data_IF_298450034267
#
_entry.id   IF_298450034267
#
_cell.length_a   1.000
_cell.length_b   1.000
_cell.length_c   1.000
_cell.angle_alpha   90.00
_cell.angle_beta   90.00
_cell.angle_gamma   90.00
#
_symmetry.space_group_name_H-M   'P 1'
#
loop_
_entity.id
_entity.type
_entity.pdbx_description
1 polymer ?
#
# COMPACT_ATOMS: atom_id res chain seq x y z
N UNK A 1 -76.49 27.71 46.93
CA UNK A 1 -76.09 26.77 45.76
C UNK A 1 -74.97 25.99 46.68
N UNK A 2 -74.70 25.15 46.38
CA UNK A 2 -73.11 24.07 46.82
C UNK A 2 -72.16 24.65 46.90
N UNK A 3 -71.10 25.32 47.26
CA UNK A 3 -69.79 25.88 46.79
C UNK A 3 -68.99 24.97 45.73
N UNK A 4 -68.61 24.72 44.35
CA UNK A 4 -67.73 24.34 43.64
C UNK A 4 -66.49 24.96 43.57
N UNK A 5 -65.59 24.31 42.82
CA UNK A 5 -64.17 24.90 41.89
C UNK A 5 -64.51 23.73 40.60
N UNK A 6 -64.20 24.66 39.52
CA UNK A 6 -63.63 24.62 38.58
C UNK A 6 -62.29 24.93 38.19
N UNK A 7 -61.41 23.81 37.31
CA UNK A 7 -59.71 24.31 37.36
C UNK A 7 -59.70 24.26 35.11
N UNK A 8 -58.82 24.99 35.21
CA UNK A 8 -58.55 25.24 33.26
C UNK A 8 -56.66 25.21 33.88
N UNK A 9 -56.21 24.75 32.38
CA UNK A 9 -57.20 23.91 31.29
C UNK A 9 -57.54 22.50 31.91
N UNK A 10 -58.17 22.21 31.30
CA UNK A 10 -58.46 20.78 31.58
C UNK A 10 -57.64 19.98 30.42
N UNK A 11 -56.75 18.88 31.03
CA UNK A 11 -55.89 18.48 30.17
C UNK A 11 -54.96 18.25 29.30
N UNK A 12 -54.25 19.45 29.50
CA UNK A 12 -53.37 20.11 28.58
C UNK A 12 -52.00 19.02 28.75
N UNK A 13 -51.51 19.51 28.18
CA UNK A 13 -50.01 19.14 27.09
C UNK A 13 -48.60 20.19 27.48
N UNK A 14 -47.62 19.37 27.80
CA UNK A 14 -46.78 20.74 27.86
C UNK A 14 -44.84 19.56 28.08
N UNK A 15 -44.22 20.34 27.34
CA UNK A 15 -42.68 19.71 27.87
C UNK A 15 -42.15 20.30 28.95
N UNK A 16 -40.80 19.14 29.26
CA UNK A 16 -40.58 19.64 30.82
C UNK A 16 -39.37 20.97 30.04
N UNK A 17 -39.80 21.35 31.91
CA UNK A 17 -39.43 22.69 31.81
C UNK A 17 -40.26 23.47 31.15
N UNK A 18 -41.66 23.66 30.79
CA UNK A 18 -42.13 24.72 29.88
C UNK A 18 -43.21 24.83 31.34
N UNK A 19 -43.44 26.21 31.44
CA UNK A 19 -44.28 26.65 32.81
C UNK A 19 -45.91 26.79 31.97
N UNK A 20 -46.67 25.84 32.66
CA UNK A 20 -48.15 25.66 32.37
C UNK A 20 -48.76 26.43 33.56
N UNK A 21 -49.79 27.39 33.35
CA UNK A 21 -51.03 27.78 34.39
C UNK A 21 -52.26 27.68 34.67
N UNK A 22 -52.47 27.18 35.94
CA UNK A 22 -53.56 26.52 36.30
C UNK A 22 -54.60 27.49 36.89
N UNK A 23 -55.77 27.52 36.72
CA UNK A 23 -56.96 28.72 37.30
C UNK A 23 -57.68 27.69 38.02
N UNK A 24 -57.90 28.31 39.06
CA UNK A 24 -59.33 28.11 39.62
C UNK A 24 -60.30 29.11 39.63
N UNK A 25 -61.56 28.43 38.94
CA UNK A 25 -62.50 29.21 39.05
C UNK A 25 -63.57 28.57 40.18
N UNK A 26 -64.17 29.43 41.62
CA UNK A 26 -64.80 29.15 42.49
C UNK A 26 -66.25 29.57 42.39
N UNK A 27 -67.19 28.63 42.31
CA UNK A 27 -68.55 28.63 42.14
C UNK A 27 -69.33 28.85 43.15
N UNK A 28 -71.19 29.19 43.50
CA UNK A 28 -71.83 29.40 44.66
C UNK A 28 -71.26 29.33 45.85
N UNK A 29 -70.24 30.47 46.27
CA UNK A 29 -69.38 30.46 47.54
C UNK A 29 -70.63 31.32 48.20
N UNK A 30 -70.95 31.55 49.71
CA UNK A 30 -71.81 32.51 50.12
C UNK A 30 -70.90 33.51 50.39
N UNK A 31 -71.63 34.77 50.40
CA UNK A 31 -71.00 36.14 50.20
C UNK A 31 -70.42 36.38 51.96
N UNK A 32 -69.40 37.29 51.32
CA UNK A 32 -68.72 37.82 52.82
C UNK A 32 -67.58 37.17 53.21
N UNK A 33 -67.53 35.52 52.52
CA UNK A 33 -65.62 34.99 52.57
C UNK A 33 -64.69 35.25 52.05
N UNK A 34 -63.24 34.92 52.01
CA UNK A 34 -62.23 34.74 51.80
C UNK A 34 -61.78 33.62 51.16
N UNK A 35 -61.83 33.48 50.07
CA UNK A 35 -61.48 32.28 49.32
C UNK A 35 -60.19 31.89 49.39
N UNK A 36 -59.74 30.83 50.36
CA UNK A 36 -58.21 30.86 49.41
C UNK A 36 -57.89 29.33 48.65
N UNK A 37 -56.57 28.84 48.13
CA UNK A 37 -56.85 27.78 47.49
C UNK A 37 -55.10 27.40 48.22
N UNK A 38 -55.60 25.68 47.51
CA UNK A 38 -53.94 24.74 48.04
C UNK A 38 -54.11 24.04 46.72
N UNK A 39 -52.65 24.32 46.25
CA UNK A 39 -52.53 23.26 45.29
C UNK A 39 -51.84 21.98 45.80
N UNK A 40 -51.45 20.88 44.67
CA UNK A 40 -50.70 19.72 44.84
C UNK A 40 -51.23 19.01 43.47
N UNK A 41 -49.43 18.77 43.29
CA UNK A 41 -49.24 17.58 42.62
C UNK A 41 -48.68 16.81 42.59
N UNK A 42 -49.73 15.65 41.64
CA UNK A 42 -49.43 14.10 42.39
C UNK A 42 -49.65 13.80 43.72
N UNK A 43 -50.34 14.64 44.36
CA UNK A 43 -50.86 14.75 45.95
C UNK A 43 -49.45 14.92 47.22
N UNK A 44 -48.77 15.78 46.18
CA UNK A 44 -47.24 16.96 47.18
C UNK A 44 -47.78 18.25 47.26
N UNK A 45 -47.95 18.98 48.20
CA UNK A 45 -48.73 20.23 48.23
C UNK A 45 -47.59 21.22 47.39
N UNK A 46 -47.99 22.20 46.85
CA UNK A 46 -47.20 23.21 46.30
C UNK A 46 -47.17 24.24 46.80
N UNK A 47 -46.61 25.62 46.65
CA UNK A 47 -46.57 26.51 47.14
C UNK A 47 -47.98 27.83 46.78
N UNK A 48 -48.07 28.61 47.42
CA UNK A 48 -49.41 29.69 46.71
C UNK A 48 -50.16 29.44 47.44
N UNK A 49 -51.40 30.48 47.60
CA UNK A 49 -52.60 30.45 47.66
C UNK A 49 -53.44 31.56 47.15
N UNK A 50 -53.14 31.73 45.79
CA UNK A 50 -53.87 32.19 44.58
C UNK A 50 -54.46 31.55 43.79
N UNK A 51 -55.67 32.04 43.37
CA UNK A 51 -56.14 31.52 42.43
C UNK A 51 -55.65 30.48 41.04
N UNK A 52 -54.83 31.38 40.84
CA UNK A 52 -53.86 30.88 39.62
C UNK A 52 -52.41 30.03 40.63
N UNK A 53 -52.01 29.30 39.43
CA UNK A 53 -50.71 28.27 40.16
C UNK A 53 -50.05 28.20 38.73
N UNK A 54 -48.50 29.05 38.24
CA UNK A 54 -48.11 28.36 37.55
C UNK A 54 -47.04 27.20 37.99
N UNK A 55 -47.46 25.73 37.01
CA UNK A 55 -46.30 24.22 37.72
C UNK A 55 -45.58 24.80 36.59
N UNK A 56 -44.10 24.60 36.59
CA UNK A 56 -43.27 24.30 35.71
C UNK A 56 -43.09 22.95 35.75
N UNK A 57 -42.98 22.16 34.52
CA UNK A 57 -43.21 20.58 34.01
C UNK A 57 -42.12 20.31 34.51
N UNK A 58 -42.04 19.38 35.80
CA UNK A 58 -40.75 18.68 35.63
C UNK A 58 -40.64 17.04 35.16
N UNK A 59 -39.76 16.47 35.02
CA UNK A 59 -39.28 15.08 34.59
C UNK A 59 -39.77 14.11 35.66
N UNK A 60 -39.62 12.53 35.65
CA UNK A 60 -40.13 12.21 34.21
C UNK A 60 -41.53 12.62 33.23
N UNK A 61 -41.13 11.87 32.04
CA UNK A 61 -42.64 12.15 31.23
C UNK A 61 -43.68 11.25 31.61
N UNK A 62 -45.09 11.58 31.24
CA UNK A 62 -45.82 11.10 31.84
C UNK A 62 -46.89 12.23 31.91
N UNK A 63 -47.97 11.54 32.82
CA UNK A 63 -49.33 11.81 33.62
C UNK A 63 -49.12 12.46 34.76
N UNK A 64 -49.62 13.41 35.06
CA UNK A 64 -49.31 14.68 36.35
C UNK A 64 -50.76 14.31 36.47
N UNK A 65 -51.25 14.61 38.02
CA UNK A 65 -52.68 14.79 38.33
C UNK A 65 -52.38 16.12 39.48
N UNK A 66 -52.72 17.63 38.50
CA UNK A 66 -52.87 18.94 39.39
C UNK A 66 -54.50 18.69 40.16
N UNK A 67 -54.54 18.97 41.51
CA UNK A 67 -55.41 19.30 42.57
C UNK A 67 -55.56 20.39 42.97
N UNK A 68 -56.59 21.18 43.05
CA UNK A 68 -56.97 22.40 43.94
C UNK A 68 -57.90 22.30 44.81
N UNK A 69 -57.27 22.54 46.28
CA UNK A 69 -58.88 22.79 47.33
C UNK A 69 -58.90 24.12 47.35
N UNK A 70 -60.29 24.59 47.63
CA UNK A 70 -60.67 25.88 47.31
C UNK A 70 -61.29 25.87 48.83
N UNK A 71 -61.17 27.35 49.98
CA UNK A 71 -61.69 26.81 50.89
C UNK A 71 -62.14 28.28 50.91
N UNK A 72 -63.72 28.69 51.62
CA UNK A 72 -64.13 29.82 51.46
C UNK A 72 -64.30 29.88 53.16
N UNK A 73 -63.77 30.93 53.92
CA UNK A 73 -63.68 31.17 55.09
C UNK A 73 -64.42 32.54 55.66
N UNK A 74 -65.67 32.40 56.08
CA UNK A 74 -66.77 33.16 56.44
C UNK A 74 -66.73 33.35 57.63
N UNK A 75 -66.82 34.92 57.99
CA UNK A 75 -66.47 35.00 59.77
C UNK A 75 -67.69 34.14 60.40
N UNK A 76 -67.58 34.00 61.58
CA UNK A 76 -68.76 33.28 62.63
C UNK A 76 -69.35 32.15 61.62
N UNK A 77 -68.79 31.90 60.87
CA UNK A 77 -69.83 30.44 59.89
C UNK A 77 -68.47 29.24 59.88
N UNK A 78 -68.70 27.96 59.85
CA UNK A 78 -67.93 26.76 59.22
C UNK A 78 -67.29 26.90 57.89
N UNK A 79 -66.32 27.01 57.26
CA UNK A 79 -65.39 27.25 56.30
C UNK A 79 -66.02 26.03 55.15
N UNK A 80 -66.45 26.68 53.63
CA UNK A 80 -66.52 25.73 53.01
C UNK A 80 -65.62 25.61 52.20
N UNK A 81 -65.59 23.82 51.74
CA UNK A 81 -64.37 23.67 51.13
C UNK A 81 -65.10 23.16 49.94
N UNK A 82 -64.06 23.12 48.45
CA UNK A 82 -64.50 22.06 47.23
C UNK A 82 -62.79 21.79 47.03
N UNK A 83 -62.78 20.50 46.38
CA UNK A 83 -61.61 20.18 45.64
C UNK A 83 -62.35 19.74 44.11
N UNK A 84 -61.24 19.93 43.26
CA UNK A 84 -60.97 19.42 42.15
C UNK A 84 -60.02 19.13 41.46
N UNK A 85 -59.38 17.85 40.36
CA UNK A 85 -58.17 17.89 39.57
C UNK A 85 -58.39 17.60 38.49
N UNK A 86 -57.63 18.25 37.60
CA UNK A 86 -57.19 17.54 35.93
C UNK A 86 -56.16 16.65 36.22
N UNK A 87 -55.50 16.40 34.86
CA UNK A 87 -53.86 15.46 34.14
C UNK A 87 -53.42 16.78 33.55
N UNK A 88 -52.52 16.43 33.77
CA UNK A 88 -51.07 17.37 32.77
C UNK A 88 -50.30 16.23 31.84
N UNK A 89 -50.74 15.97 30.77
CA UNK A 89 -49.34 15.10 30.35
C UNK A 89 -48.28 15.56 29.99
N UNK A 90 -47.16 15.30 30.61
CA UNK A 90 -45.37 15.83 30.54
C UNK A 90 -44.85 14.90 29.22
N UNK A 91 -44.29 16.30 28.29
CA UNK A 91 -43.58 15.08 27.29
C UNK A 91 -42.13 15.42 27.91
N UNK A 92 -41.66 14.37 26.75
CA UNK A 92 -39.91 14.62 27.05
C UNK A 92 -39.39 15.48 25.92
N UNK A 93 -38.53 16.61 26.20
CA UNK A 93 -37.98 17.56 24.97
C UNK A 93 -37.05 16.43 24.01
N UNK A 94 -37.20 17.22 22.92
CA UNK A 94 -36.96 16.60 21.74
C UNK A 94 -35.47 17.10 21.78
N UNK A 95 -34.44 16.66 21.03
CA UNK A 95 -33.09 16.49 20.98
C UNK A 95 -32.45 17.24 19.60
N UNK A 96 -31.39 18.02 19.34
CA UNK A 96 -30.87 18.48 18.20
C UNK A 96 -29.71 18.01 18.05
N UNK A 97 -29.01 16.75 18.81
CA UNK A 97 -28.21 16.22 18.30
C UNK A 97 -27.91 15.86 17.23
N UNK A 98 -26.46 16.12 16.25
CA UNK A 98 -25.89 15.30 14.88
C UNK A 98 -24.42 14.91 15.52
N UNK A 99 -24.14 14.01 14.21
CA UNK A 99 -23.12 12.80 14.49
C UNK A 99 -22.44 13.51 13.56
N UNK A 100 -20.79 13.72 12.96
CA UNK A 100 -20.11 13.52 11.85
C UNK A 100 -18.90 12.49 12.27
N UNK A 101 -18.08 12.11 11.36
CA UNK A 101 -17.50 11.44 10.97
C UNK A 101 -16.32 11.68 10.46
N UNK A 102 -14.98 11.84 11.14
CA UNK A 102 -13.90 12.02 10.48
C UNK A 102 -12.85 10.92 10.30
N UNK A 103 -11.90 10.76 9.34
CA UNK A 103 -11.62 11.85 8.34
C UNK A 103 -12.90 12.62 7.52
N UNK A 104 -12.45 13.54 6.74
CA UNK A 104 -13.83 14.17 6.01
C UNK A 104 -13.82 13.09 4.43
N UNK A 105 -13.85 13.12 3.87
CA UNK A 105 -14.48 12.74 2.21
C UNK A 105 -13.43 13.80 1.28
N UNK A 106 -12.73 13.25 0.55
CA UNK A 106 -12.59 11.57 0.35
C UNK A 106 -10.82 11.13 1.28
N UNK A 107 -11.48 10.30 1.97
CA UNK A 107 -10.04 9.65 2.63
C UNK A 107 -9.57 8.32 1.95
N UNK A 108 -8.48 8.32 2.28
CA UNK A 108 -7.44 7.51 1.26
C UNK A 108 -6.41 6.32 2.33
N UNK A 109 -6.64 5.05 1.92
CA UNK A 109 -5.97 3.97 2.64
C UNK A 109 -5.37 3.00 1.85
N UNK A 110 -4.57 1.97 2.10
CA UNK A 110 -4.02 0.84 1.64
C UNK A 110 -4.34 -0.31 2.25
N UNK A 111 -4.70 -1.10 1.14
CA UNK A 111 -4.64 -2.60 1.66
C UNK A 111 -3.58 -3.50 2.91
N UNK A 112 -4.32 -3.67 3.87
CA UNK A 112 -3.79 -4.06 5.19
C UNK A 112 -3.27 -3.64 6.12
N UNK A 113 -3.36 -2.00 6.00
CA UNK A 113 -3.28 -0.60 6.49
C UNK A 113 -4.22 -0.30 7.51
N UNK A 114 -4.67 0.00 8.88
CA UNK A 114 -5.43 0.00 9.49
C UNK A 114 -6.07 1.80 9.44
N UNK A 115 -7.39 2.22 8.96
CA UNK A 115 -7.47 3.67 9.26
C UNK A 115 -8.31 4.33 10.15
N UNK A 116 -8.05 4.63 11.15
CA UNK A 116 -9.00 5.25 12.35
C UNK A 116 -9.89 6.17 11.79
N UNK A 117 -11.12 6.01 12.00
CA UNK A 117 -12.36 6.77 11.95
C UNK A 117 -12.60 6.87 13.35
N UNK A 118 -13.76 8.84 13.46
CA UNK A 118 -13.80 8.93 14.45
C UNK A 118 -15.17 9.68 14.75
N UNK A 119 -16.17 8.79 15.68
CA UNK A 119 -17.32 9.73 15.34
C UNK A 119 -17.50 10.60 16.58
N UNK A 120 -18.25 11.98 16.49
CA UNK A 120 -18.58 12.97 17.27
C UNK A 120 -19.86 13.79 17.22
N UNK A 121 -20.49 13.52 18.42
CA UNK A 121 -21.82 14.16 17.97
C UNK A 121 -21.43 15.92 18.80
N UNK A 122 -22.31 16.31 18.20
CA UNK A 122 -22.08 17.55 18.40
C UNK A 122 -23.83 17.67 19.07
N UNK A 123 -24.19 19.06 19.71
CA UNK A 123 -25.48 20.13 19.90
C UNK A 123 -26.38 18.83 20.67
N UNK A 124 -25.29 17.67 21.84
CA UNK A 124 -26.37 16.77 22.56
C UNK A 124 -26.37 17.34 24.08
N UNK A 125 -27.84 16.72 24.75
CA UNK A 125 -28.20 17.23 26.27
C UNK A 125 -26.42 17.04 27.16
N UNK A 126 -26.45 17.76 27.81
CA UNK A 126 -25.51 17.82 28.97
C UNK A 126 -24.85 16.32 29.60
N UNK A 127 -25.91 15.71 29.72
CA UNK A 127 -26.05 14.03 30.31
C UNK A 127 -26.10 12.72 28.86
N UNK A 128 -26.14 13.50 28.12
CA UNK A 128 -26.52 12.51 26.89
C UNK A 128 -25.35 11.17 27.05
N UNK A 129 -25.89 9.99 26.38
CA UNK A 129 -25.00 8.84 26.71
C UNK A 129 -25.36 8.20 24.99
N UNK A 130 -24.69 7.96 24.76
CA UNK A 130 -24.30 7.42 23.23
C UNK A 130 -23.92 6.22 22.70
N UNK A 131 -24.50 4.84 22.15
CA UNK A 131 -24.57 3.62 21.35
C UNK A 131 -23.74 3.99 20.27
N UNK A 132 -23.16 3.60 19.58
CA UNK A 132 -22.67 3.44 18.30
C UNK A 132 -23.18 2.07 17.55
N UNK A 133 -22.59 1.94 16.12
CA UNK A 133 -23.12 1.31 14.97
C UNK A 133 -22.04 1.31 13.85
N UNK A 134 -21.24 0.89 13.65
CA UNK A 134 -20.10 1.25 12.09
C UNK A 134 -20.41 0.30 10.72
N UNK A 135 -21.14 1.18 10.05
CA UNK A 135 -21.14 0.32 8.71
C UNK A 135 -19.56 0.61 7.40
N UNK A 136 -19.53 -0.41 6.77
CA UNK A 136 -19.11 -0.67 5.76
C UNK A 136 -19.49 -0.99 4.63
N UNK A 137 -20.01 0.05 2.96
CA UNK A 137 -20.61 -0.35 2.02
C UNK A 137 -22.04 -0.64 2.47
N UNK A 138 -22.84 0.16 3.58
CA UNK A 138 -24.17 -0.61 4.42
C UNK A 138 -24.18 -1.41 5.09
N UNK A 139 -22.97 -2.41 5.17
CA UNK A 139 -23.69 -3.43 6.36
C UNK A 139 -22.77 -3.09 7.57
N UNK A 140 -23.04 -3.37 8.30
CA UNK A 140 -22.71 -3.79 10.01
C UNK A 140 -21.52 -4.41 10.00
N UNK A 141 -20.56 -3.53 10.90
CA UNK A 141 -19.29 -3.97 11.30
C UNK A 141 -19.50 -5.28 12.72
N UNK A 142 -19.67 -6.19 12.73
CA UNK A 142 -19.81 -6.81 14.06
C UNK A 142 -18.65 -6.55 15.11
N UNK A 143 -19.25 -6.28 16.45
CA UNK A 143 -18.58 -5.93 17.29
C UNK A 143 -18.09 -3.58 17.21
N UNK A 144 -18.01 -3.62 16.36
CA UNK A 144 -17.70 -1.89 15.90
C UNK A 144 -18.78 -1.08 16.97
N UNK A 145 -18.90 -1.36 18.04
CA UNK A 145 -19.93 -0.50 18.50
C UNK A 145 -19.15 1.12 19.79
N UNK A 146 -17.83 1.40 19.44
CA UNK A 146 -17.17 1.89 19.79
C UNK A 146 -16.94 3.77 19.23
N UNK A 147 -16.89 4.84 19.76
CA UNK A 147 -16.61 5.74 19.04
C UNK A 147 -15.72 6.37 17.97
N UNK A 148 -14.70 5.59 18.30
CA UNK A 148 -13.54 5.02 17.42
C UNK A 148 -13.84 3.89 16.51
N UNK A 149 -13.36 3.88 15.05
CA UNK A 149 -13.45 2.31 14.39
C UNK A 149 -11.99 2.33 13.72
N UNK A 150 -11.88 1.33 14.17
CA UNK A 150 -10.50 0.99 13.77
C UNK A 150 -10.84 -0.26 11.82
N UNK A 151 -10.90 0.61 10.23
CA UNK A 151 -10.90 -0.43 9.87
C UNK A 151 -9.69 -0.57 8.62
N UNK A 152 -10.00 -1.89 8.78
CA UNK A 152 -8.14 -2.73 7.88
C UNK A 152 -9.17 -3.31 7.22
N UNK A 153 -8.97 -2.45 5.28
CA UNK A 153 -9.59 -3.14 4.35
C UNK A 153 -8.66 -4.12 3.77
N UNK A 154 -9.21 -5.14 3.31
CA UNK A 154 -8.87 -6.27 2.34
C UNK A 154 -8.93 -6.51 0.67
N UNK A 155 -9.59 -5.79 0.55
CA UNK A 155 -9.47 -5.55 -0.77
C UNK A 155 -9.34 -4.04 -1.66
N UNK A 156 -8.99 -3.54 -2.93
CA UNK A 156 -8.77 -2.44 -3.27
C UNK A 156 -10.08 -1.76 -3.90
N UNK A 157 -10.46 -0.61 -3.78
CA UNK A 157 -11.71 0.26 -4.62
C UNK A 157 -11.95 1.17 -3.45
N UNK A 158 -13.45 1.82 -3.69
CA UNK A 158 -13.71 2.43 -3.02
C UNK A 158 -14.77 1.84 -1.70
N UNK A 159 -14.34 2.14 -0.44
CA UNK A 159 -15.71 2.19 0.33
C UNK A 159 -16.28 3.04 0.93
N UNK A 160 -17.49 2.86 1.37
CA UNK A 160 -18.12 4.04 1.97
C UNK A 160 -18.15 3.16 3.59
N UNK A 161 -17.56 4.78 4.51
CA UNK A 161 -18.06 4.39 6.22
C UNK A 161 -18.75 5.57 6.10
N UNK A 162 -19.62 4.75 7.10
CA UNK A 162 -20.86 5.62 8.35
C UNK A 162 -20.94 5.35 9.46
N UNK A 163 -20.96 5.84 10.76
CA UNK A 163 -21.92 5.65 11.85
C UNK A 163 -23.31 6.08 12.44
N UNK A 164 -23.86 4.88 12.73
CA UNK A 164 -25.18 5.41 13.35
C UNK A 164 -25.20 5.52 14.48
N UNK A 165 -25.56 6.63 15.64
CA UNK A 165 -25.24 6.43 17.01
C UNK A 165 -27.04 6.56 17.76
N UNK A 166 -27.36 5.87 19.24
CA UNK A 166 -28.63 5.95 19.29
C UNK A 166 -27.91 6.81 20.75
N UNK A 167 -28.72 7.67 20.99
CA UNK A 167 -28.41 8.79 21.95
C UNK A 167 -29.50 8.90 22.84
N UNK A 168 -29.26 8.77 24.58
CA UNK A 168 -30.64 8.93 25.11
C UNK A 168 -29.66 10.14 26.25
N UNK A 169 -30.66 10.74 26.99
CA UNK A 169 -30.52 11.53 27.64
C UNK A 169 -31.64 12.05 28.70
N UNK A 170 -31.67 12.14 30.24
CA UNK A 170 -32.53 12.47 31.06
C UNK A 170 -33.26 13.60 30.60
N UNK A 171 -34.81 13.38 30.51
CA UNK A 171 -35.74 14.41 30.42
C UNK A 171 -35.70 14.61 28.91
N UNK A 172 -34.79 13.65 27.95
CA UNK A 172 -35.19 14.03 26.41
C UNK A 172 -36.00 12.90 25.65
N UNK A 173 -36.33 12.69 24.47
CA UNK A 173 -36.47 11.47 23.86
C UNK A 173 -35.03 10.78 23.31
N UNK A 174 -35.24 9.79 23.25
CA UNK A 174 -34.29 8.95 22.40
C UNK A 174 -33.93 9.00 20.97
N UNK A 175 -33.03 9.36 20.83
CA UNK A 175 -32.62 10.14 18.92
C UNK A 175 -31.51 9.25 18.42
N UNK A 176 -31.95 8.52 17.32
CA UNK A 176 -31.10 7.77 16.37
C UNK A 176 -30.60 9.34 15.45
N UNK A 177 -29.70 8.94 15.49
CA UNK A 177 -28.14 10.04 14.23
C UNK A 177 -27.57 8.96 13.74
N UNK A 178 -27.84 9.65 12.12
CA UNK A 178 -26.48 8.80 11.25
C UNK A 178 -25.39 9.84 10.52
N UNK A 179 -24.21 9.67 10.35
CA UNK A 179 -23.06 10.57 10.39
C UNK A 179 -23.38 10.65 8.86
N UNK A 180 -22.29 12.07 8.31
CA UNK A 180 -21.74 12.15 7.04
C UNK A 180 -21.40 10.28 6.20
N UNK A 181 -21.77 10.41 5.35
CA UNK A 181 -20.65 9.43 4.92
C UNK A 181 -19.26 9.49 4.03
N UNK A 182 -18.62 9.13 4.61
CA UNK A 182 -17.18 8.92 4.27
C UNK A 182 -16.77 8.20 3.06
N UNK A 183 -16.32 8.78 1.82
CA UNK A 183 -15.52 7.82 0.89
C UNK A 183 -13.86 7.97 0.82
N UNK A 184 -13.62 6.06 1.95
CA UNK A 184 -12.66 6.09 1.16
C UNK A 184 -12.09 5.15 0.48
N UNK A 185 -11.10 5.53 -0.31
CA UNK A 185 -10.58 4.98 -1.60
C UNK A 185 -9.21 4.37 -1.21
N UNK A 186 -9.26 3.10 -1.20
CA UNK A 186 -8.54 1.73 -0.87
C UNK A 186 -7.40 1.67 -1.78
N UNK A 187 -5.98 1.83 -2.10
CA UNK A 187 -5.30 1.95 -2.74
C UNK A 187 -4.51 -0.10 -2.96
N UNK A 188 -3.97 -0.54 -3.72
CA UNK A 188 -3.02 -1.64 -3.45
C UNK A 188 -1.72 -0.69 -2.93
N UNK A 189 -0.79 -1.93 -2.61
CA UNK A 189 0.42 -1.96 -1.74
C UNK A 189 1.10 -1.63 -3.13
N UNK A 190 2.68 -0.58 -2.60
CA UNK A 190 3.58 -0.56 -3.51
C UNK A 190 4.57 -1.91 -3.54
N UNK A 191 5.31 -2.21 -4.56
CA UNK A 191 6.34 -2.88 -4.72
C UNK A 191 7.89 -2.26 -5.54
N UNK A 192 8.74 -2.42 -5.02
CA UNK A 192 9.99 -1.87 -5.51
C UNK A 192 11.04 -3.06 -5.74
N UNK A 193 11.02 -4.12 -6.55
CA UNK A 193 11.54 -5.45 -6.92
C UNK A 193 12.70 -4.97 -7.68
N UNK A 194 14.23 -5.41 -8.12
CA UNK A 194 15.45 -5.02 -8.40
C UNK A 194 15.56 -6.17 -9.44
N UNK A 195 16.03 -5.99 -10.73
CA UNK A 195 16.30 -7.11 -11.49
C UNK A 195 18.13 -6.39 -11.47
N UNK A 196 18.73 -7.90 -12.00
CA UNK A 196 20.30 -7.47 -12.39
C UNK A 196 20.47 -8.79 -13.62
N UNK A 197 21.97 -8.45 -14.17
CA UNK A 197 21.84 -10.01 -15.07
C UNK A 197 23.18 -10.07 -14.63
N UNK A 198 23.15 -11.34 -14.49
CA UNK A 198 24.49 -12.39 -14.03
C UNK A 198 25.07 -13.21 -15.40
N UNK A 199 26.33 -13.26 -15.90
CA UNK A 199 27.14 -11.97 -15.41
C UNK A 199 26.42 -10.55 -16.29
N UNK A 200 27.27 -9.59 -15.60
CA UNK A 200 26.86 -8.36 -16.03
C UNK A 200 27.50 -8.04 -17.46
N UNK A 201 28.22 -8.61 -17.91
CA UNK A 201 29.02 -8.80 -19.44
C UNK A 201 29.50 -10.30 -19.88
N UNK A 202 29.51 -10.22 -21.12
CA UNK A 202 29.86 -11.34 -21.89
C UNK A 202 31.37 -11.07 -22.85
N UNK A 203 32.27 -11.40 -22.86
CA UNK A 203 33.19 -11.90 -23.77
C UNK A 203 33.36 -13.03 -24.08
N UNK A 204 33.01 -13.47 -26.09
CA UNK A 204 33.30 -14.88 -26.27
C UNK A 204 34.01 -14.73 -27.72
N UNK A 205 34.08 -15.87 -28.02
CA UNK A 205 34.48 -15.65 -29.07
C UNK A 205 33.23 -16.36 -29.87
N UNK A 206 32.90 -16.35 -31.23
CA UNK A 206 32.12 -16.61 -32.37
C UNK A 206 31.73 -17.75 -32.28
N UNK A 207 30.39 -18.42 -31.99
CA UNK A 207 29.39 -19.54 -31.73
C UNK A 207 29.74 -20.54 -30.48
N UNK A 208 30.42 -19.60 -29.62
CA UNK A 208 30.63 -20.02 -28.10
C UNK A 208 28.99 -19.69 -27.40
N UNK A 209 28.85 -20.15 -26.28
CA UNK A 209 27.47 -20.41 -25.79
C UNK A 209 27.99 -19.14 -24.54
N UNK A 210 27.44 -18.16 -24.60
CA UNK A 210 27.07 -16.76 -24.12
C UNK A 210 25.41 -16.83 -23.22
N UNK A 211 25.48 -16.93 -22.39
CA UNK A 211 24.10 -16.72 -21.03
C UNK A 211 23.81 -15.71 -20.23
N UNK A 212 23.13 -15.24 -20.41
CA UNK A 212 22.77 -14.49 -19.02
C UNK A 212 21.43 -14.83 -18.44
N UNK A 213 21.50 -14.64 -16.91
CA UNK A 213 20.02 -15.23 -15.84
C UNK A 213 19.94 -13.61 -15.41
N UNK A 214 18.33 -13.51 -15.51
CA UNK A 214 17.85 -12.41 -14.34
C UNK A 214 17.91 -12.70 -13.44
N UNK A 215 18.31 -12.17 -12.47
CA UNK A 215 18.09 -12.44 -10.88
C UNK A 215 16.96 -10.96 -10.61
N UNK A 216 16.32 -11.23 -9.80
CA UNK A 216 15.48 -10.58 -9.89
C UNK A 216 14.93 -10.59 -7.97
N UNK A 217 15.08 -9.44 -7.31
CA UNK A 217 15.00 -9.09 -5.53
C UNK A 217 13.93 -8.47 -5.17
N UNK A 218 13.44 -8.70 -4.07
CA UNK A 218 12.64 -7.47 -3.36
C UNK A 218 11.04 -7.30 -3.63
N UNK A 219 10.93 -8.69 -4.24
CA UNK A 219 9.65 -9.23 -4.46
C UNK A 219 8.69 -9.67 -3.62
N UNK A 220 7.16 -9.39 -3.59
CA UNK A 220 6.42 -9.76 -2.69
C UNK A 220 6.06 -11.34 -2.37
N UNK A 221 5.98 -12.10 -1.47
CA UNK A 221 5.60 -13.77 -1.36
C UNK A 221 4.74 -13.97 -2.16
N UNK A 222 4.93 -15.13 -3.15
CA UNK A 222 3.95 -15.60 -4.22
C UNK A 222 3.73 -14.69 -5.53
N UNK A 223 4.84 -13.75 -5.71
CA UNK A 223 4.72 -12.95 -6.72
C UNK A 223 5.24 -14.05 -8.10
N UNK A 224 4.18 -13.28 -8.81
CA UNK A 224 4.45 -13.98 -10.31
C UNK A 224 5.09 -13.21 -11.33
N UNK A 225 6.35 -13.72 -12.05
CA UNK A 225 7.39 -12.98 -12.72
C UNK A 225 7.64 -13.39 -14.07
N UNK A 226 7.09 -12.67 -15.30
CA UNK A 226 7.12 -12.62 -16.18
C UNK A 226 8.59 -11.85 -17.05
N UNK A 227 9.18 -12.74 -18.08
CA UNK A 227 10.22 -12.28 -18.62
C UNK A 227 10.06 -11.78 -20.03
N UNK A 228 10.92 -11.00 -20.40
CA UNK A 228 10.91 -10.82 -21.82
C UNK A 228 12.13 -10.00 -22.44
N UNK A 229 12.59 -10.72 -23.42
CA UNK A 229 14.18 -10.24 -23.66
C UNK A 229 14.19 -9.26 -25.12
N UNK A 230 15.20 -8.70 -25.14
CA UNK A 230 15.45 -7.95 -25.99
C UNK A 230 17.33 -8.17 -26.88
N UNK A 231 17.38 -7.99 -28.17
CA UNK A 231 18.76 -7.84 -28.65
C UNK A 231 19.15 -6.50 -29.70
N UNK A 232 19.76 -5.65 -28.97
CA UNK A 232 19.54 -4.38 -29.64
C UNK A 232 18.44 -3.82 -30.29
N UNK A 233 18.02 -3.48 -29.02
CA UNK A 233 16.39 -2.79 -28.74
C UNK A 233 15.11 -4.35 -29.79
N UNK A 234 15.61 -5.10 -30.19
CA UNK A 234 14.93 -5.97 -31.13
C UNK A 234 14.49 -6.99 -30.12
N UNK A 235 13.07 -7.27 -30.24
CA UNK A 235 12.28 -8.67 -29.27
C UNK A 235 13.05 -9.67 -29.96
N UNK A 236 13.44 -10.84 -28.97
CA UNK A 236 13.62 -12.19 -29.02
C UNK A 236 12.86 -13.14 -28.07
N UNK A 237 12.36 -14.42 -28.56
CA UNK A 237 12.01 -15.42 -28.27
C UNK A 237 12.58 -15.15 -26.53
N UNK A 238 12.32 -15.53 -25.45
CA UNK A 238 12.39 -16.32 -24.31
C UNK A 238 11.54 -15.17 -23.07
N UNK A 239 10.74 -16.21 -22.16
CA UNK A 239 10.03 -16.16 -21.67
C UNK A 239 10.55 -16.47 -20.05
N UNK A 240 12.17 -17.11 -19.66
CA UNK A 240 12.16 -17.16 -18.48
C UNK A 240 13.33 -16.88 -18.13
N UNK A 241 13.70 -16.35 -16.94
CA UNK A 241 14.69 -15.80 -16.51
C UNK A 241 16.36 -15.73 -17.25
N UNK A 242 16.32 -17.09 -17.97
CA UNK A 242 17.55 -17.07 -18.39
C UNK A 242 17.38 -17.17 -20.34
N UNK A 243 18.27 -16.33 -20.86
CA UNK A 243 18.35 -15.82 -21.77
C UNK A 243 19.90 -16.22 -22.61
N UNK A 244 19.76 -17.28 -23.86
CA UNK A 244 20.87 -17.70 -24.55
C UNK A 244 20.95 -16.83 -26.18
N UNK A 245 22.69 -16.17 -25.69
CA UNK A 245 22.14 -14.81 -26.70
C UNK A 245 23.06 -16.34 -28.46
N UNK A 246 22.73 -16.16 -29.08
CA UNK A 246 23.11 -15.80 -30.70
C UNK A 246 24.79 -14.86 -30.52
N UNK A 247 25.53 -16.05 -31.12
CA UNK A 247 26.72 -15.62 -30.84
C UNK A 247 27.69 -15.74 -32.56
N UNK A 248 26.40 -15.71 -33.17
CA UNK A 248 27.34 -16.28 -34.46
C UNK A 248 27.64 -15.00 -35.09
N UNK A 249 27.25 -13.84 -35.06
CA UNK A 249 27.91 -12.79 -35.23
C UNK A 249 28.93 -12.13 -34.85
N UNK A 250 30.17 -11.47 -35.54
CA UNK A 250 31.06 -10.54 -34.12
C UNK A 250 30.61 -9.69 -34.45
N UNK A 251 30.82 -8.92 -33.14
CA UNK A 251 30.47 -7.27 -32.98
C UNK A 251 29.60 -7.77 -31.15
N UNK A 252 29.79 -6.11 -30.94
CA UNK A 252 29.14 -5.89 -29.79
C UNK A 252 27.03 -6.29 -29.88
N UNK A 253 26.63 -6.45 -28.54
CA UNK A 253 25.35 -6.90 -28.94
C UNK A 253 24.77 -6.25 -27.28
N UNK A 254 23.84 -5.31 -27.13
CA UNK A 254 23.17 -5.36 -25.73
C UNK A 254 22.02 -6.23 -25.88
N UNK A 255 21.84 -6.83 -24.53
CA UNK A 255 20.98 -7.82 -24.32
C UNK A 255 19.90 -7.01 -23.31
N UNK A 256 19.04 -6.64 -23.50
CA UNK A 256 17.91 -5.70 -22.30
C UNK A 256 16.87 -7.62 -21.93
N UNK A 257 16.59 -7.21 -20.58
CA UNK A 257 15.39 -7.96 -19.80
C UNK A 257 14.45 -7.21 -19.60
N UNK A 258 13.17 -7.25 -19.89
CA UNK A 258 11.94 -6.56 -19.44
C UNK A 258 11.59 -7.81 -18.28
N UNK A 259 11.43 -6.83 -17.04
CA UNK A 259 10.91 -8.22 -16.04
C UNK A 259 9.51 -7.84 -16.06
N UNK A 260 8.49 -7.62 -15.76
CA UNK A 260 6.93 -7.80 -14.83
C UNK A 260 7.13 -8.70 -13.93
N UNK A 261 6.47 -7.77 -12.82
CA UNK A 261 6.34 -8.50 -11.62
C UNK A 261 4.83 -8.42 -10.86
N UNK A 262 4.03 -9.52 -10.81
CA UNK A 262 2.56 -8.94 -10.18
C UNK A 262 2.62 -9.70 -9.22
N UNK A 263 1.66 -9.28 -7.91
CA UNK A 263 1.27 -9.74 -6.58
C UNK A 263 -0.02 -9.49 -6.48
N UNK A 264 -0.80 -10.67 -5.46
CA UNK A 264 -1.88 -10.50 -4.85
C UNK A 264 -1.86 -8.88 -4.07
N UNK A 265 -2.87 -7.73 -3.63
CA UNK A 265 -2.91 -6.92 -3.06
C UNK A 265 -1.76 -5.71 -3.62
N UNK A 266 -1.12 -5.78 -4.59
CA UNK A 266 -0.14 -4.64 -5.27
C UNK A 266 -0.27 -4.43 -6.51
N UNK A 267 0.24 -3.34 -6.76
CA UNK A 267 0.22 -2.63 -8.06
C UNK A 267 1.39 -3.94 -9.10
N UNK A 268 1.05 -3.98 -10.31
CA UNK A 268 2.27 -4.20 -11.05
C UNK A 268 3.36 -3.63 -10.94
N UNK A 269 4.69 -4.05 -11.34
CA UNK A 269 5.93 -3.12 -11.36
C UNK A 269 6.86 -4.06 -12.57
N UNK A 270 7.22 -3.10 -13.61
CA UNK A 270 7.77 -3.52 -14.95
C UNK A 270 9.03 -2.75 -14.27
N UNK A 271 10.51 -3.50 -14.71
CA UNK A 271 11.64 -3.05 -14.03
C UNK A 271 12.41 -3.93 -15.29
N UNK A 272 13.74 -3.07 -15.68
CA UNK A 272 14.47 -3.66 -17.11
C UNK A 272 15.88 -3.38 -16.01
N UNK A 273 17.27 -4.51 -17.08
CA UNK A 273 18.47 -4.55 -17.14
C UNK A 273 18.73 -4.72 -18.32
N UNK A 274 20.16 -4.37 -18.04
CA UNK A 274 20.88 -4.40 -19.30
C UNK A 274 22.11 -4.88 -19.37
N UNK A 275 22.75 -5.95 -20.05
CA UNK A 275 24.17 -6.78 -20.49
C UNK A 275 24.22 -6.48 -22.03
N UNK A 276 26.09 -6.59 -21.61
CA UNK A 276 27.20 -6.49 -23.13
C UNK A 276 27.45 -7.76 -23.54
N UNK A 277 26.98 -7.84 -24.60
CA UNK A 277 28.18 -9.17 -25.08
C UNK A 277 29.17 -8.81 -26.44
N UNK A 278 30.30 -8.82 -26.03
CA UNK A 278 31.11 -8.55 -27.26
C UNK A 278 31.59 -10.05 -27.46
N UNK A 279 31.65 -10.25 -29.15
CA UNK A 279 31.60 -11.50 -29.82
C UNK A 279 32.75 -11.07 -30.75
N UNK A 280 33.99 -11.66 -30.29
CA UNK A 280 35.51 -11.90 -30.83
C UNK A 280 35.65 -13.10 -32.23
N UNK A 281 36.25 -12.77 -33.18
CA UNK A 281 36.36 -14.26 -34.18
C UNK A 281 36.77 -15.23 -33.67
N UNK A 282 36.26 -16.18 -34.02
CA UNK A 282 36.80 -17.66 -33.66
C UNK A 282 38.00 -17.88 -34.23
N UNK A 283 38.60 -17.24 -35.13
CA UNK A 283 39.70 -17.80 -35.70
C UNK A 283 40.64 -16.01 -35.92
N UNK A 284 42.06 -16.06 -35.24
CA UNK A 284 43.03 -15.22 -35.79
C UNK A 284 43.08 -14.67 -36.81
N UNK A 285 42.84 -13.08 -36.38
CA UNK A 285 43.18 -12.75 -37.94
C UNK A 285 44.24 -13.13 -38.58
N UNK A 286 44.04 -13.70 -39.65
CA UNK A 286 44.87 -13.76 -40.60
C UNK A 286 45.86 -12.32 -40.91
N UNK A 287 47.25 -12.84 -40.52
CA UNK A 287 48.10 -11.16 -41.48
C UNK A 287 48.19 -10.30 -42.55
N UNK A 288 47.42 -9.57 -42.53
CA UNK A 288 47.02 -8.80 -43.46
C UNK A 288 48.65 -8.59 -44.28
N UNK A 289 49.06 -9.17 -45.70
CA UNK A 289 50.12 -8.67 -46.49
C UNK A 289 50.47 -10.46 -46.78
N UNK A 290 51.50 -10.45 -47.36
CA UNK A 290 52.12 -11.54 -48.12
C UNK A 290 52.65 -12.41 -47.38
N UNK A 291 52.44 -13.44 -47.57
CA UNK A 291 52.71 -14.46 -46.27
C UNK A 291 54.51 -14.49 -46.28
N UNK A 292 55.01 -14.78 -44.99
CA UNK A 292 56.02 -14.50 -45.11
C UNK A 292 57.35 -15.39 -45.78
N UNK A 293 58.07 -14.93 -46.35
CA UNK A 293 58.58 -14.93 -47.48
C UNK A 293 59.72 -16.50 -47.30
N UNK A 294 59.47 -17.49 -47.86
CA UNK A 294 60.09 -18.64 -47.41
C UNK A 294 61.67 -18.40 -48.33
N UNK A 295 62.71 -18.75 -47.46
CA UNK A 295 64.37 -18.61 -48.37
C UNK A 295 64.40 -20.16 -48.28
N UNK A 296 64.82 -20.14 -49.94
CA UNK A 296 65.38 -21.75 -49.92
C UNK A 296 67.11 -21.71 -49.11
N UNK A 297 66.81 -22.59 -48.54
CA UNK A 297 67.85 -22.75 -47.85
C UNK A 297 69.10 -23.28 -48.50
N UNK A 298 70.41 -22.62 -48.92
CA UNK A 298 71.12 -23.83 -48.96
C UNK A 298 72.31 -24.35 -47.76
N UNK A 299 71.79 -23.86 -46.34
CA UNK A 299 72.49 -24.28 -45.02
C UNK A 299 71.87 -24.56 -44.16
N UNK A 300 69.86 -24.83 -44.82
CA UNK A 300 69.19 -24.85 -43.59
C UNK A 300 68.82 -23.50 -42.22
N UNK A 301 69.54 -22.70 -42.43
CA UNK A 301 69.94 -20.94 -41.86
C UNK A 301 68.88 -20.42 -42.00
N UNK A 302 67.92 -20.24 -42.66
CA UNK A 302 66.50 -19.32 -42.67
C UNK A 302 65.46 -20.38 -43.51
N UNK A 303 64.09 -20.24 -43.03
CA UNK A 303 62.65 -20.69 -43.23
C UNK A 303 61.48 -19.56 -42.32
N UNK A 304 60.81 -19.01 -42.61
CA UNK A 304 59.48 -18.82 -42.42
C UNK A 304 58.51 -19.51 -42.52
N UNK A 305 58.29 -20.28 -41.98
CA UNK A 305 56.77 -20.72 -41.53
C UNK A 305 55.70 -20.54 -40.89
N UNK A 306 54.50 -20.33 -41.91
CA UNK A 306 52.95 -19.76 -41.59
C UNK A 306 52.80 -20.54 -40.72
N UNK A 307 52.49 -21.20 -39.43
CA UNK A 307 51.61 -21.90 -38.90
C UNK A 307 50.12 -21.77 -38.47
N UNK A 308 49.82 -22.97 -39.19
CA UNK A 308 48.56 -23.07 -38.88
C UNK A 308 47.86 -23.87 -37.79
N UNK A 309 47.07 -24.11 -37.29
CA UNK A 309 46.46 -24.18 -35.90
C UNK A 309 47.15 -25.43 -35.41
N UNK A 310 46.88 -27.04 -36.92
CA UNK A 310 48.01 -28.28 -36.51
C UNK A 310 49.27 -28.01 -35.97
N UNK A 311 49.95 -27.37 -36.07
CA UNK A 311 51.45 -26.45 -35.70
C UNK A 311 51.34 -26.27 -34.15
N UNK A 312 50.25 -25.51 -33.74
CA UNK A 312 49.66 -24.78 -32.23
C UNK A 312 49.41 -26.06 -31.61
N UNK A 313 48.38 -27.07 -31.53
CA UNK A 313 48.23 -27.92 -30.94
C UNK A 313 49.73 -29.03 -31.27
N UNK A 314 50.47 -29.29 -31.80
CA UNK A 314 51.58 -29.75 -32.09
C UNK A 314 52.60 -29.36 -30.84
N UNK A 315 52.83 -28.06 -31.03
CA UNK A 315 53.54 -27.53 -30.11
C UNK A 315 52.93 -27.53 -28.48
N UNK A 316 51.92 -27.57 -28.29
CA UNK A 316 51.18 -27.65 -27.34
C UNK A 316 51.16 -28.83 -26.89
N UNK A 317 51.24 -30.03 -27.70
CA UNK A 317 51.50 -31.10 -27.19
C UNK A 317 53.00 -31.63 -26.89
N UNK A 318 53.71 -31.06 -27.36
CA UNK A 318 55.14 -31.23 -27.35
C UNK A 318 55.31 -30.37 -25.71
N UNK A 319 55.13 -29.45 -25.52
CA UNK A 319 55.26 -28.60 -24.28
C UNK A 319 54.58 -29.65 -22.64
N UNK A 320 53.48 -30.35 -23.20
CA UNK A 320 52.48 -30.91 -22.58
C UNK A 320 53.44 -32.27 -22.12
N UNK A 321 54.01 -32.78 -22.97
CA UNK A 321 55.05 -33.95 -22.83
C UNK A 321 56.45 -33.70 -21.99
N UNK A 322 57.24 -32.43 -22.08
CA UNK A 322 58.20 -32.16 -21.88
C UNK A 322 59.07 -32.33 -22.73
N UNK A 323 58.64 -32.33 -24.18
CA UNK A 323 59.67 -31.85 -25.24
C UNK A 323 60.32 -30.80 -25.30
N UNK A 324 61.55 -30.36 -25.96
CA UNK A 324 61.54 -28.88 -26.21
C UNK A 324 61.56 -28.71 -27.51
N UNK A 325 60.17 -28.19 -27.80
CA UNK A 325 60.03 -27.51 -28.92
C UNK A 325 60.93 -26.64 -29.80
N UNK A 326 61.62 -25.54 -28.58
CA UNK A 326 62.20 -24.50 -29.13
C UNK A 326 63.69 -24.73 -29.35
N UNK A 327 63.94 -26.28 -29.43
CA UNK A 327 65.18 -26.63 -29.95
C UNK A 327 65.76 -25.40 -31.27
N UNK A 328 67.21 -25.15 -31.08
CA UNK A 328 67.87 -24.70 -32.49
C UNK A 328 68.41 -25.59 -33.54
N UNK A 329 67.96 -27.19 -33.37
CA UNK A 329 68.06 -28.60 -34.33
C UNK A 329 67.55 -27.68 -35.30
N UNK A 330 68.19 -27.31 -36.47
CA UNK A 330 67.57 -26.95 -37.71
C UNK A 330 67.02 -28.30 -38.84
N UNK A 331 67.03 -29.51 -38.42
CA UNK A 331 65.85 -30.57 -39.17
C UNK A 331 64.77 -29.97 -38.48
N UNK A 332 64.43 -30.04 -36.63
CA UNK A 332 63.28 -29.69 -36.21
C UNK A 332 62.27 -28.75 -37.29
N UNK A 333 61.12 -29.33 -37.86
CA UNK A 333 59.85 -28.43 -38.07
C UNK A 333 59.26 -27.57 -37.13
N UNK A 334 59.73 -27.22 -35.71
CA UNK A 334 59.20 -26.32 -35.33
C UNK A 334 60.34 -25.16 -34.71
N UNK A 335 61.38 -25.19 -35.37
CA UNK A 335 62.91 -24.34 -35.16
C UNK A 335 61.85 -22.96 -34.89
N UNK A 336 62.55 -22.34 -34.01
CA UNK A 336 61.90 -20.78 -34.15
C UNK A 336 62.66 -20.34 -34.06
N UNK A 337 62.98 -19.22 -34.89
CA UNK A 337 64.15 -17.81 -34.87
C UNK A 337 63.54 -16.64 -34.06
N UNK A 338 64.67 -15.98 -33.72
CA UNK A 338 64.28 -14.83 -32.87
C UNK A 338 63.81 -13.67 -33.95
N UNK A 339 64.70 -13.63 -34.93
CA UNK A 339 64.00 -12.56 -36.04
C UNK A 339 62.63 -12.67 -36.39
N UNK A 340 62.37 -14.07 -37.17
CA UNK A 340 60.83 -13.63 -36.69
C UNK A 340 59.80 -13.88 -35.81
N UNK A 341 60.26 -14.37 -34.84
CA UNK A 341 59.20 -13.95 -33.69
C UNK A 341 59.12 -12.24 -33.14
N UNK A 342 60.53 -11.62 -33.45
CA UNK A 342 60.60 -10.39 -33.20
C UNK A 342 59.72 -9.22 -34.31
N UNK A 343 59.62 -10.21 -35.52
CA UNK A 343 58.87 -9.11 -36.52
C UNK A 343 57.46 -9.82 -36.18
N UNK A 344 57.03 -10.46 -35.67
CA UNK A 344 55.49 -11.28 -34.86
C UNK A 344 55.05 -10.36 -33.95
N UNK A 345 56.61 -9.79 -33.24
CA UNK A 345 55.91 -9.01 -32.15
C UNK A 345 55.57 -7.53 -31.99
N UNK A 346 56.32 -7.03 -33.41
CA UNK A 346 56.37 -6.17 -34.13
C UNK A 346 54.60 -5.93 -34.44
N UNK A 347 54.00 -7.28 -35.31
CA UNK A 347 53.37 -7.34 -36.75
C UNK A 347 51.70 -7.53 -35.40
N UNK A 348 51.98 -7.78 -34.23
CA UNK A 348 51.10 -8.79 -33.60
C UNK A 348 51.34 -8.39 -32.04
N UNK A 349 51.49 -7.05 -31.77
CA UNK A 349 51.54 -6.82 -30.45
C UNK A 349 50.41 -7.12 -29.28
N UNK A 350 49.46 -7.76 -29.50
CA UNK A 350 48.52 -8.52 -28.88
C UNK A 350 49.24 -9.54 -28.44
N UNK A 351 49.63 -10.49 -28.93
CA UNK A 351 50.89 -12.26 -28.93
C UNK A 351 51.84 -11.39 -27.46
N UNK A 352 51.68 -11.83 -26.42
CA UNK A 352 52.64 -12.18 -25.27
C UNK A 352 53.38 -13.21 -25.81
N UNK A 353 54.64 -12.92 -25.99
CA UNK A 353 56.03 -13.70 -26.79
C UNK A 353 57.01 -13.51 -25.36
N UNK A 354 57.59 -14.33 -24.84
CA UNK A 354 58.70 -13.59 -23.59
C UNK A 354 60.18 -14.62 -24.17
N UNK A 355 61.14 -13.84 -23.84
CA UNK A 355 62.12 -14.11 -24.26
C UNK A 355 62.77 -15.14 -23.34
N UNK A 356 63.42 -16.33 -24.07
CA UNK A 356 64.03 -17.49 -22.93
C UNK A 356 66.05 -17.28 -23.29
N UNK A 357 66.36 -18.47 -22.79
CA UNK A 357 67.44 -18.34 -22.74
C UNK A 357 68.14 -19.15 -24.12
N UNK A 358 67.09 -20.01 -25.01
CA UNK A 358 67.59 -20.40 -26.45
C UNK A 358 66.34 -19.54 -26.75
N UNK A 359 66.74 -18.59 -26.74
CA UNK A 359 65.22 -18.03 -28.09
C UNK A 359 63.87 -17.38 -27.23
N UNK A 360 63.18 -17.29 -28.07
CA UNK A 360 61.29 -17.22 -27.78
C UNK A 360 60.56 -17.91 -27.13
N UNK A 361 59.62 -18.10 -25.99
CA UNK A 361 58.98 -18.65 -25.99
C UNK A 361 57.64 -18.08 -26.35
N UNK A 362 56.65 -18.75 -26.70
CA UNK A 362 55.47 -18.39 -27.33
C UNK A 362 54.43 -18.49 -26.02
N UNK A 363 53.83 -17.56 -25.66
CA UNK A 363 52.76 -17.54 -24.42
C UNK A 363 51.49 -18.39 -24.95
N UNK A 364 50.74 -19.15 -23.98
CA UNK A 364 49.51 -19.44 -24.63
C UNK A 364 48.47 -18.44 -25.25
N UNK A 365 48.80 -17.49 -25.09
CA UNK A 365 47.37 -16.53 -26.31
C UNK A 365 48.43 -16.28 -27.32
N UNK A 366 49.66 -16.46 -27.98
CA UNK A 366 49.95 -16.39 -29.52
C UNK A 366 49.98 -17.96 -29.85
N UNK A 367 49.65 -19.00 -28.67
CA UNK A 367 49.02 -20.48 -28.85
C UNK A 367 47.64 -20.60 -29.61
N UNK A 368 46.93 -19.10 -29.17
CA UNK A 368 45.32 -19.68 -29.09
C UNK A 368 45.07 -18.59 -30.20
N UNK A 369 46.18 -17.52 -30.75
CA UNK A 369 45.80 -17.00 -32.17
C UNK A 369 46.52 -17.64 -33.46
N UNK A 370 47.31 -18.85 -33.17
CA UNK A 370 47.80 -19.57 -34.02
C UNK A 370 48.47 -19.28 -35.38
N UNK A 371 49.12 -18.02 -34.52
CA UNK A 371 50.33 -17.29 -35.48
C UNK A 371 51.82 -17.78 -34.63
N UNK A 372 52.55 -18.43 -35.30
CA UNK A 372 53.63 -19.05 -35.35
C UNK A 372 54.81 -18.53 -36.04
N UNK A 373 55.76 -17.89 -36.41
CA UNK A 373 56.59 -17.76 -37.45
C UNK A 373 57.78 -18.97 -36.87
N UNK A 374 57.89 -19.97 -37.35
CA UNK A 374 59.49 -20.61 -37.61
C UNK A 374 60.66 -20.43 -38.54
N UNK A 375 61.22 -20.41 -37.52
CA UNK A 375 62.72 -20.34 -38.62
C UNK A 375 64.23 -21.33 -37.99
N UNK A 376 64.28 -22.28 -39.31
CA UNK A 376 65.60 -23.10 -38.79
C UNK A 376 66.98 -22.49 -38.43
#
# INVERSE_FOLDING_TARGET
>A
MAFTVDITPKTPTGVIDETKQFTAAPSGQAEGGTITYAWSVDNVPQEGSEATFDYVLKGPAGQKTIKVVATNTIPDSEAETAEISTTITVQNKTQTTTLAVTPDSPAAGVIGTAVEFTAALASQPPDANATYQWYVDDSPVDEATSATFNYTPTTSGVKTIKCVAQVTATDYDAKEVTSNEVSLTVNKKTMNPQVTLTPPSINVKQDASATFTANVTDTPEEAQIEYSWKKDSSPVEGTTNVYTVDTSSIGSQTIEVTVTVTATDYDSKTITAEGQVQVTDKVAPEPEGELPYVHPLPHRTSAYIWCGWWVMDEIQKMTEEGKDWKTEDPDSKYYLHRYTLQKMMQDYPEVDVQESRNGYIIHKTALETGIIYTYP
#
